data_IF_666433565490
#
_entry.id   IF_666433565490
#
_cell.length_a   1.000
_cell.length_b   1.000
_cell.length_c   1.000
_cell.angle_alpha   90.00
_cell.angle_beta   90.00
_cell.angle_gamma   90.00
#
_symmetry.space_group_name_H-M   'P 1'
#
loop_
_entity.id
_entity.type
_entity.pdbx_description
1 polymer ?
#
# COMPACT_ATOMS: atom_id res chain seq x y z
N UNK A 1 2.36 -13.47 11.80
CA UNK A 1 2.78 -13.85 10.50
C UNK A 1 3.54 -12.88 10.13
N UNK A 2 5.13 -12.92 9.63
CA UNK A 2 5.76 -11.57 8.95
C UNK A 2 6.07 -11.93 8.07
N UNK A 3 6.14 -10.81 7.27
CA UNK A 3 7.03 -10.45 5.97
C UNK A 3 8.30 -10.87 5.50
N UNK A 4 8.78 -10.66 4.47
CA UNK A 4 10.07 -10.42 4.19
C UNK A 4 10.60 -8.70 4.71
N UNK A 5 11.71 -9.06 5.55
CA UNK A 5 12.22 -7.54 6.46
C UNK A 5 13.17 -7.41 5.77
N UNK A 6 13.36 -5.83 4.95
CA UNK A 6 14.11 -4.81 4.50
C UNK A 6 14.86 -4.24 5.95
N UNK A 7 15.86 -4.37 5.70
CA UNK A 7 16.71 -3.44 6.76
C UNK A 7 17.50 -1.75 6.66
N UNK A 8 17.45 -1.98 5.22
CA UNK A 8 17.66 -0.98 4.30
C UNK A 8 17.09 -0.46 2.89
N UNK A 9 17.50 0.14 1.66
CA UNK A 9 16.92 0.31 0.69
C UNK A 9 16.57 -1.18 0.09
N UNK A 10 15.28 -1.80 -0.73
CA UNK A 10 15.19 -2.90 -1.12
C UNK A 10 16.38 -2.71 -2.56
N UNK A 11 16.61 -4.13 -3.30
CA UNK A 11 17.03 -3.81 -4.46
C UNK A 11 16.46 -3.84 -5.22
N UNK A 12 17.14 -2.59 -6.04
CA UNK A 12 17.07 -2.81 -7.15
C UNK A 12 16.21 -3.22 -8.42
N UNK A 13 15.19 -3.46 -8.69
CA UNK A 13 14.45 -4.26 -9.81
C UNK A 13 13.65 -5.65 -8.84
N UNK A 14 13.90 -5.65 -7.51
CA UNK A 14 12.58 -6.03 -6.47
C UNK A 14 11.04 -5.19 -7.42
N UNK A 15 9.64 -6.36 -7.54
CA UNK A 15 8.84 -6.29 -7.67
C UNK A 15 8.68 -5.74 -6.05
N UNK A 16 7.55 -4.37 -5.94
CA UNK A 16 7.43 -3.20 -5.19
C UNK A 16 5.86 -3.58 -4.97
N UNK A 17 4.76 -4.46 -5.54
CA UNK A 17 3.58 -4.08 -5.40
C UNK A 17 3.11 -4.47 -4.30
N UNK A 18 4.00 -5.04 -3.45
CA UNK A 18 3.41 -5.40 -1.90
C UNK A 18 4.43 -5.28 -0.74
N UNK A 19 4.95 -4.25 -1.20
CA UNK A 19 6.25 -3.64 -0.14
C UNK A 19 5.82 -2.23 0.26
N UNK A 20 5.69 -2.44 1.84
CA UNK A 20 5.47 -1.00 2.72
C UNK A 20 6.88 -0.73 3.61
N UNK A 21 6.73 0.74 3.22
CA UNK A 21 7.40 0.83 3.72
C UNK A 21 7.57 1.35 5.09
N UNK A 22 7.70 0.55 6.60
CA UNK A 22 7.65 0.77 7.63
C UNK A 22 8.24 2.05 8.47
N UNK A 23 9.72 2.59 8.05
CA UNK A 23 10.60 3.40 8.66
C UNK A 23 11.31 4.24 7.36
N UNK A 24 12.34 4.94 7.83
CA UNK A 24 13.16 5.66 6.79
C UNK A 24 14.11 4.81 6.26
N UNK A 25 14.47 3.27 7.02
CA UNK A 25 15.44 2.36 6.56
C UNK A 25 14.34 0.81 6.97
N UNK A 26 13.71 0.58 7.40
CA UNK A 26 12.52 -0.16 7.36
C UNK A 26 11.40 -0.86 6.32
N UNK A 27 11.52 -1.97 6.03
CA UNK A 27 10.54 -2.61 4.70
C UNK A 27 9.26 -3.70 5.07
N UNK A 28 8.33 -3.74 5.02
CA UNK A 28 8.56 -5.28 5.10
C UNK A 28 7.53 -5.95 3.44
N UNK A 29 8.10 -6.82 2.63
CA UNK A 29 7.51 -7.45 1.41
C UNK A 29 6.28 -8.51 1.74
N UNK A 30 5.44 -8.04 1.67
CA UNK A 30 4.27 -9.40 1.86
C UNK A 30 4.36 -9.85 0.63
N UNK A 31 4.60 -10.16 -0.13
CA UNK A 31 4.50 -11.37 -1.68
C UNK A 31 4.60 -12.35 -1.83
N UNK A 32 5.02 -13.18 -0.49
CA UNK A 32 5.12 -14.51 -0.12
C UNK A 32 4.12 -14.90 0.68
N UNK A 33 3.17 -13.94 1.50
CA UNK A 33 2.45 -14.34 2.60
C UNK A 33 1.11 -13.77 1.75
N UNK A 34 0.04 -14.68 1.18
CA UNK A 34 -0.88 -14.65 0.74
C UNK A 34 -2.02 -14.69 1.37
N UNK A 35 -1.77 -14.79 3.28
CA UNK A 35 -2.49 -15.12 4.44
C UNK A 35 -2.56 -13.67 4.67
N UNK A 36 -1.40 -12.56 4.17
CA UNK A 36 -1.72 -11.24 5.09
C UNK A 36 -2.63 -10.45 4.38
N UNK A 37 -4.22 -10.27 4.51
CA UNK A 37 -5.23 -9.11 4.51
C UNK A 37 -5.18 -7.97 3.73
N UNK A 38 -4.34 -7.58 4.36
CA UNK A 38 -3.28 -6.08 4.12
C UNK A 38 -2.91 -5.59 2.73
N UNK A 39 -2.01 -6.94 2.66
CA UNK A 39 -1.53 -7.14 1.47
C UNK A 39 -2.54 -6.34 -0.33
N UNK A 40 -4.04 -6.76 -0.06
CA UNK A 40 -4.88 -6.42 -1.01
C UNK A 40 -5.71 -5.73 -0.89
N UNK A 41 -4.83 -4.56 -0.16
CA UNK A 41 -5.56 -3.36 0.38
C UNK A 41 -5.35 -2.30 -0.40
N UNK A 42 -6.32 -1.71 -1.27
CA UNK A 42 -5.55 -0.48 -2.62
C UNK A 42 -5.85 0.78 -1.71
N UNK A 43 -5.40 1.65 -2.86
CA UNK A 43 -5.63 3.29 -2.72
C UNK A 43 -6.30 3.26 -3.81
N UNK A 44 -7.12 3.77 -3.10
CA UNK A 44 -8.29 4.49 -4.89
C UNK A 44 -8.18 5.85 -5.08
N UNK A 45 -8.39 6.31 -6.14
CA UNK A 45 -8.58 7.71 -6.53
C UNK A 45 -9.01 8.90 -5.87
N UNK A 46 -10.66 8.57 -5.62
CA UNK A 46 -10.96 9.55 -5.12
C UNK A 46 -10.80 9.40 -3.26
N UNK A 47 -10.11 10.41 -2.47
CA UNK A 47 -9.77 9.92 -1.45
C UNK A 47 -11.50 9.69 -0.12
N UNK A 48 -11.69 10.59 -1.09
CA UNK A 48 -13.08 10.51 0.15
C UNK A 48 -13.41 8.88 0.71
N UNK A 49 -12.82 7.89 -0.51
CA UNK A 49 -12.92 6.45 -0.34
C UNK A 49 -12.10 6.09 0.90
N UNK A 50 -11.32 6.00 1.39
CA UNK A 50 -10.22 5.96 2.01
C UNK A 50 -11.09 5.79 3.54
N UNK A 51 -11.00 4.90 3.84
CA UNK A 51 -11.60 3.84 5.20
C UNK A 51 -10.95 2.95 6.10
N UNK A 52 -9.36 2.66 5.98
CA UNK A 52 -8.59 2.59 6.73
C UNK A 52 -6.98 3.15 6.76
N UNK A 53 -6.57 3.16 7.53
CA UNK A 53 -5.19 2.99 7.47
C UNK A 53 -3.75 1.99 8.40
N UNK A 54 -2.63 2.60 7.47
CA UNK A 54 -1.81 1.48 7.92
C UNK A 54 -0.70 2.17 9.19
N UNK A 55 -1.59 1.94 10.24
CA UNK A 55 -0.65 1.73 11.76
C UNK A 55 0.83 0.91 11.76
N UNK A 56 1.53 2.23 11.41
CA UNK A 56 3.01 1.56 11.13
C UNK A 56 3.94 1.18 12.44
N UNK A 57 4.77 0.17 12.62
CA UNK A 57 5.14 0.14 14.30
C UNK A 57 6.67 -0.58 13.81
N UNK A 58 7.59 0.46 13.41
CA UNK A 58 8.74 -0.06 13.15
C UNK A 58 8.91 -0.89 14.43
N UNK A 59 9.03 -0.25 15.45
CA UNK A 59 9.53 -1.44 17.10
C UNK A 59 9.43 -2.66 16.83
N UNK A 60 7.94 -2.77 16.35
CA UNK A 60 7.22 -3.92 16.53
C UNK A 60 7.64 -4.81 15.30
N UNK A 61 7.98 -4.17 14.30
CA UNK A 61 8.24 -5.05 12.60
C UNK A 61 7.29 -5.45 11.97
N UNK A 62 5.91 -4.77 12.39
CA UNK A 62 4.73 -4.80 11.87
C UNK A 62 4.37 -3.71 11.09
N UNK A 63 2.87 -3.41 10.74
CA UNK A 63 1.93 -2.69 10.15
C UNK A 63 0.36 -2.94 10.94
N UNK A 64 -0.39 -2.12 11.10
CA UNK A 64 -1.36 -3.31 11.33
C UNK A 64 -2.77 -2.10 10.54
N UNK A 65 -3.52 -2.67 10.03
CA UNK A 65 -4.68 -1.94 9.65
C UNK A 65 -6.03 -1.56 10.79
N UNK A 66 -6.19 -0.01 10.39
CA UNK A 66 -6.46 0.26 11.62
C UNK A 66 -7.83 1.01 10.64
N UNK A 67 -9.06 0.96 11.21
CA UNK A 67 -10.49 1.73 10.59
C UNK A 67 -10.53 3.27 11.16
N UNK A 68 -10.40 4.03 9.84
CA UNK A 68 -10.56 5.59 10.43
C UNK A 68 -11.72 5.80 10.12
N UNK A 69 -12.91 5.29 9.82
CA UNK A 69 -14.27 5.88 9.85
C UNK A 69 -15.16 4.58 9.81
N UNK A 70 -16.15 4.66 10.23
CA UNK A 70 -17.02 3.02 9.92
C UNK A 70 -17.51 2.42 8.66
N UNK A 71 -17.13 1.01 8.52
CA UNK A 71 -17.04 0.18 7.40
C UNK A 71 -18.21 -0.48 7.74
N UNK A 72 -19.15 -0.19 6.54
CA UNK A 72 -20.41 -1.29 6.19
C UNK A 72 -20.06 -2.72 5.47
N UNK A 73 -20.99 -3.48 5.76
CA UNK A 73 -20.87 -4.65 4.70
C UNK A 73 -20.92 -4.43 3.64
N UNK A 74 -20.01 -4.74 2.58
CA UNK A 74 -19.69 -4.55 1.54
C UNK A 74 -19.29 -3.76 1.06
N UNK A 75 -18.38 -2.56 1.89
CA UNK A 75 -17.36 -1.85 1.53
C UNK A 75 -16.09 -2.49 1.50
N UNK A 76 -15.14 -2.22 0.46
CA UNK A 76 -14.15 -2.30 -0.06
C UNK A 76 -13.08 -1.69 0.47
N UNK A 77 -12.07 -2.19 1.25
CA UNK A 77 -11.08 -1.02 2.34
C UNK A 77 -9.69 -0.25 1.48
N UNK A 78 -9.94 0.58 1.74
CA UNK A 78 -9.05 1.31 0.92
C UNK A 78 -7.79 2.50 1.66
N UNK A 79 -6.36 2.73 1.34
CA UNK A 79 -5.74 3.24 2.69
C UNK A 79 -4.91 4.35 1.60
N UNK A 80 -4.67 5.50 2.35
CA UNK A 80 -4.02 6.36 1.24
C UNK A 80 -2.16 5.93 1.42
N UNK A 81 -1.98 5.62 0.24
CA UNK A 81 -0.64 5.75 0.34
C UNK A 81 0.85 6.34 0.20
N UNK A 82 -0.29 7.45 -0.19
CA UNK A 82 0.91 9.00 0.11
C UNK A 82 1.29 9.36 -1.39
N UNK A 83 1.36 10.82 -1.27
CA UNK A 83 2.37 11.23 -2.51
C UNK A 83 3.60 10.62 -3.14
N UNK A 84 4.11 9.93 -2.09
CA UNK A 84 6.03 9.54 -2.19
C UNK A 84 5.34 8.72 -2.82
N UNK A 85 4.72 7.41 -2.77
CA UNK A 85 4.56 6.45 -2.96
C UNK A 85 4.02 6.68 -4.83
N UNK A 86 2.99 7.42 -4.77
CA UNK A 86 2.56 8.07 -6.33
C UNK A 86 3.72 8.39 -7.27
N UNK A 87 4.27 8.96 -6.90
CA UNK A 87 5.60 9.87 -7.30
C UNK A 87 6.71 9.12 -7.68
N UNK A 88 6.49 8.13 -6.56
CA UNK A 88 8.47 6.91 -7.19
C UNK A 88 7.43 6.34 -8.04
N UNK A 89 6.27 5.80 -8.11
CA UNK A 89 5.94 4.86 -9.32
C UNK A 89 5.58 5.98 -10.95
N UNK A 90 5.07 6.99 -10.74
CA UNK A 90 5.50 7.61 -11.70
C UNK A 90 6.54 7.78 -12.22
N UNK A 91 8.01 7.71 -11.55
CA UNK A 91 9.21 7.65 -11.64
C UNK A 91 9.57 6.84 -12.27
N UNK A 92 9.15 5.82 -12.10
CA UNK A 92 9.22 4.35 -12.80
C UNK A 92 8.63 3.91 -13.53
N UNK A 93 7.08 4.31 -13.93
CA UNK A 93 6.52 4.14 -15.20
C UNK A 93 6.12 5.21 -15.68
N UNK A 94 6.83 5.94 -16.74
CA UNK A 94 7.04 7.33 -16.82
C UNK A 94 6.12 7.14 -18.45
N UNK A 95 5.87 6.00 -19.15
CA UNK A 95 5.75 5.91 -20.68
C UNK A 95 3.55 5.53 -19.72
N UNK A 96 3.58 5.03 -18.55
CA UNK A 96 2.30 4.66 -18.45
C UNK A 96 1.13 5.80 -18.42
N UNK A 97 0.81 6.42 -19.46
CA UNK A 97 -0.57 7.46 -19.50
C UNK A 97 -1.69 6.61 -18.85
N UNK A 98 -2.29 7.35 -17.71
CA UNK A 98 -3.10 7.18 -16.77
C UNK A 98 -4.37 7.19 -17.93
N UNK A 99 -5.15 5.89 -18.03
CA UNK A 99 -6.87 6.31 -18.53
C UNK A 99 -7.31 6.52 -17.92
N UNK A 100 -8.02 7.63 -18.45
CA UNK A 100 -9.03 8.27 -17.93
C UNK A 100 -10.45 7.19 -18.03
N UNK A 101 -10.73 6.02 -17.43
CA UNK A 101 -12.12 5.68 -17.96
C UNK A 101 -13.11 7.02 -17.53
N UNK A 102 -13.73 7.95 -18.44
CA UNK A 102 -14.69 8.88 -18.58
C UNK A 102 -15.79 7.84 -18.73
N UNK A 103 -16.73 8.16 -17.89
CA UNK A 103 -17.93 7.27 -17.52
C UNK A 103 -18.29 5.68 -17.47
N UNK A 104 -18.66 5.22 -16.25
CA UNK A 104 -19.03 4.26 -15.93
C UNK A 104 -21.29 4.63 -16.27
N UNK A 105 -21.39 3.54 -16.85
CA UNK A 105 -22.68 2.75 -17.40
C UNK A 105 -23.50 3.12 -15.84
#
# INVERSE_FOLDING_TARGET
MSGRIWQSNPPKGLDRTYLLKLSNSLYIDASEHEDAPGRYINDCRDKRFHNVAFDKRPDEKRAVVIAIRDIKKDDELFADYGVMYWLGWRMTNPDVTPVRISTWI
#
